data_IF_023738334890
#
_entry.id   IF_023738334890
#
_cell.length_a   1.000
_cell.length_b   1.000
_cell.length_c   1.000
_cell.angle_alpha   90.00
_cell.angle_beta   90.00
_cell.angle_gamma   90.00
#
_symmetry.space_group_name_H-M   'P 1'
#
loop_
_entity.id
_entity.type
_entity.pdbx_description
1 polymer ?
#
# COMPACT_ATOMS: atom_id res chain seq x y z
N UNK A 1 -19.20 16.62 13.32
CA UNK A 1 -18.36 17.10 12.88
C UNK A 1 -16.99 16.84 13.55
N UNK A 2 -16.86 15.69 14.64
CA UNK A 2 -15.78 15.32 15.90
C UNK A 2 -15.69 13.99 15.09
N UNK A 3 -16.56 13.16 14.87
CA UNK A 3 -16.62 11.63 14.64
C UNK A 3 -15.83 12.02 12.89
N UNK A 4 -16.25 12.47 12.39
CA UNK A 4 -14.91 12.50 10.87
C UNK A 4 -13.78 12.76 11.31
N UNK A 5 -13.26 13.48 11.95
CA UNK A 5 -11.27 14.00 12.53
C UNK A 5 -11.33 12.49 13.15
N UNK A 6 -12.04 12.00 14.15
CA UNK A 6 -11.59 10.89 14.64
C UNK A 6 -10.81 9.83 14.31
N UNK A 7 -12.13 9.72 12.77
CA UNK A 7 -12.27 8.50 11.55
C UNK A 7 -11.01 8.66 10.99
N UNK A 8 -10.45 10.07 10.63
CA UNK A 8 -10.04 10.25 9.43
C UNK A 8 -8.59 10.25 10.09
N UNK A 9 -8.18 10.63 11.35
CA UNK A 9 -6.77 10.02 12.35
C UNK A 9 -6.62 8.62 12.05
N UNK A 10 -7.26 7.96 12.56
CA UNK A 10 -7.15 6.55 12.95
C UNK A 10 -6.55 5.47 11.67
N UNK A 11 -7.26 6.37 10.82
CA UNK A 11 -7.24 5.76 9.13
C UNK A 11 -5.91 6.29 8.48
N UNK A 12 -5.06 7.52 9.06
CA UNK A 12 -4.09 7.88 8.57
C UNK A 12 -2.81 7.20 9.32
N UNK A 13 -2.91 7.18 10.29
CA UNK A 13 -2.08 6.21 11.59
C UNK A 13 -2.03 5.06 10.62
N UNK A 14 -2.63 4.53 10.04
CA UNK A 14 -2.53 3.02 9.98
C UNK A 14 -1.86 2.70 7.94
N UNK A 15 -2.22 3.91 7.70
CA UNK A 15 -1.13 4.11 6.50
C UNK A 15 -0.03 4.34 6.00
N UNK A 16 0.44 4.99 7.09
CA UNK A 16 2.03 6.13 7.83
C UNK A 16 2.56 4.72 7.71
N UNK A 17 1.90 3.69 8.92
CA UNK A 17 2.56 2.71 9.49
C UNK A 17 2.65 1.62 8.73
N UNK A 18 1.94 1.39 7.55
CA UNK A 18 1.90 0.22 6.35
C UNK A 18 2.96 0.79 5.45
N UNK A 19 3.04 1.93 5.29
CA UNK A 19 4.11 2.34 4.43
C UNK A 19 5.65 2.31 5.06
N UNK A 20 6.29 2.59 6.36
CA UNK A 20 6.51 2.30 6.84
C UNK A 20 7.59 0.92 7.16
N UNK A 21 6.36 0.21 7.28
CA UNK A 21 6.58 -1.52 7.57
C UNK A 21 7.34 -1.78 5.84
N UNK A 22 6.40 -1.34 4.56
CA UNK A 22 7.01 -1.57 3.39
C UNK A 22 8.03 -0.70 3.12
N UNK A 23 8.37 0.50 3.39
CA UNK A 23 9.82 0.43 2.98
C UNK A 23 11.14 0.14 3.80
N UNK A 24 10.88 -0.67 5.14
CA UNK A 24 11.37 -1.52 5.98
C UNK A 24 11.59 -2.59 5.05
N UNK A 25 10.51 -3.39 4.81
CA UNK A 25 10.97 -4.84 4.05
C UNK A 25 11.86 -4.47 2.70
N UNK A 26 11.58 -3.28 1.68
CA UNK A 26 12.44 -3.09 0.53
C UNK A 26 13.59 -2.92 1.46
N UNK A 27 14.00 -2.30 2.49
CA UNK A 27 15.70 -2.29 2.52
C UNK A 27 16.16 -2.94 3.11
N UNK A 28 15.59 -4.18 4.24
CA UNK A 28 15.95 -4.93 4.88
C UNK A 28 15.65 -6.19 3.79
N UNK A 29 14.91 -6.80 3.67
CA UNK A 29 15.23 -7.73 2.55
C UNK A 29 15.56 -8.46 1.19
N UNK A 30 16.81 -8.97 2.03
CA UNK A 30 18.12 -8.75 0.79
C UNK A 30 17.02 -9.82 -0.88
N UNK A 31 16.31 -10.73 -0.42
CA UNK A 31 15.35 -11.58 -1.50
C UNK A 31 14.61 -11.15 -2.36
N UNK A 32 14.27 -10.91 -3.40
CA UNK A 32 13.10 -10.65 -4.14
C UNK A 32 11.63 -11.09 -3.53
N UNK A 33 11.50 -12.59 -3.72
CA UNK A 33 10.75 -13.34 -3.02
C UNK A 33 10.33 -13.51 -1.93
N UNK A 34 11.46 -12.96 -1.35
CA UNK A 34 11.09 -12.58 0.44
C UNK A 34 10.16 -11.19 0.39
N UNK A 35 10.80 -10.15 -0.22
CA UNK A 35 10.22 -9.01 -0.61
C UNK A 35 8.82 -9.12 -0.92
N UNK A 36 8.47 -9.83 -2.31
CA UNK A 36 6.74 -10.11 -2.27
C UNK A 36 6.18 -10.51 -1.64
N UNK A 37 6.45 -11.52 -1.10
CA UNK A 37 5.63 -12.56 0.24
C UNK A 37 5.07 -11.71 1.39
N UNK A 38 6.33 -10.92 1.52
CA UNK A 38 6.08 -9.87 3.08
C UNK A 38 5.26 -8.57 2.50
N UNK A 39 5.58 -8.00 1.50
CA UNK A 39 4.82 -7.01 1.34
C UNK A 39 3.10 -7.63 0.43
N UNK A 40 3.01 -8.52 0.01
CA UNK A 40 2.09 -9.26 -0.15
C UNK A 40 1.34 -9.51 1.43
N UNK A 41 1.35 -9.72 2.23
CA UNK A 41 1.12 -10.08 3.28
C UNK A 41 0.46 -8.71 4.22
N UNK A 42 0.93 -7.60 3.84
CA UNK A 42 0.66 -6.32 4.69
C UNK A 42 -0.33 -5.65 3.57
N UNK A 43 -0.83 -6.02 2.46
CA UNK A 43 -1.50 -5.38 1.50
C UNK A 43 -2.83 -6.07 1.11
N UNK A 44 -2.81 -7.24 1.28
CA UNK A 44 -3.64 -8.24 0.96
C UNK A 44 -5.12 -7.90 1.62
N UNK A 45 -5.09 -7.65 2.83
CA UNK A 45 -5.78 -7.33 4.24
C UNK A 45 -6.54 -6.03 3.90
N UNK A 46 -5.76 -5.31 3.27
CA UNK A 46 -6.49 -3.37 2.62
C UNK A 46 -6.73 -3.91 1.34
N UNK A 47 -6.46 -4.83 0.39
CA UNK A 47 -6.58 -4.93 -1.29
C UNK A 47 -8.25 -4.26 -1.80
N UNK A 48 -9.00 -4.57 -0.38
CA UNK A 48 -10.72 -3.44 -0.79
C UNK A 48 -11.07 -1.92 -0.01
N UNK A 49 -9.96 -2.06 0.27
CA UNK A 49 -10.10 -0.47 1.30
C UNK A 49 -9.47 0.10 0.12
N UNK A 50 -10.28 0.64 -1.02
CA UNK A 50 -9.99 1.80 -1.85
C UNK A 50 -9.22 2.94 -1.27
N UNK A 51 -9.59 3.63 -0.31
CA UNK A 51 -8.69 4.93 0.47
C UNK A 51 -7.93 4.63 1.25
N UNK A 52 -7.17 3.26 1.67
CA UNK A 52 -5.84 3.28 2.13
C UNK A 52 -5.23 3.16 0.60
N UNK A 53 -5.80 2.05 -0.13
CA UNK A 53 -4.72 1.44 -1.06
C UNK A 53 -4.46 2.59 -2.09
N UNK A 54 -5.42 3.48 -2.55
CA UNK A 54 -5.62 4.60 -3.19
C UNK A 54 -3.93 5.47 -2.84
N UNK A 55 -4.26 6.01 -1.31
CA UNK A 55 -3.19 6.88 -0.46
C UNK A 55 -1.85 6.04 -0.39
N UNK A 56 -1.53 4.54 -0.21
CA UNK A 56 -0.13 4.11 -0.61
C UNK A 56 0.14 4.04 -1.74
N UNK A 57 -0.66 3.92 -3.21
CA UNK A 57 -0.14 3.84 -4.42
C UNK A 57 0.44 5.30 -4.83
N UNK A 58 -0.72 6.27 -4.55
CA UNK A 58 -0.13 7.95 -4.52
C UNK A 58 1.32 8.58 -3.79
N UNK A 59 1.78 7.53 -2.53
CA UNK A 59 2.46 7.62 -1.85
C UNK A 59 3.88 6.86 -2.60
N UNK A 60 3.73 6.24 -3.08
CA UNK A 60 4.84 4.97 -3.80
C UNK A 60 4.65 5.68 -5.15
N UNK A 61 4.12 6.30 -5.72
CA UNK A 61 4.37 6.21 -7.13
C UNK A 61 5.63 6.87 -7.60
N UNK A 62 5.89 6.29 -8.49
CA UNK A 62 7.13 6.48 -9.07
C UNK A 62 8.49 6.17 -8.24
N UNK A 63 7.89 5.12 -7.45
CA UNK A 63 9.58 4.43 -6.67
C UNK A 63 9.57 2.71 -7.16
N UNK A 64 10.84 2.56 -6.65
CA UNK A 64 11.19 1.02 -6.67
C UNK A 64 9.79 -0.04 -5.86
N UNK A 65 9.35 0.80 -4.77
CA UNK A 65 7.98 0.23 -3.81
C UNK A 65 7.05 0.53 -4.73
N UNK A 66 6.82 1.29 -5.40
CA UNK A 66 5.67 0.76 -6.55
C UNK A 66 5.09 -0.18 -7.29
N UNK A 67 6.56 -0.39 -7.95
CA UNK A 67 6.31 -1.64 -8.73
C UNK A 67 6.59 -2.84 -7.81
N UNK A 68 7.60 -2.89 -6.64
CA UNK A 68 7.14 -3.83 -5.98
C UNK A 68 5.27 -4.33 -5.20
N UNK A 69 5.20 -3.38 -5.08
CA UNK A 69 3.37 -3.68 -4.79
C UNK A 69 2.76 -3.77 -5.50
N UNK A 70 2.63 -3.71 -6.87
CA UNK A 70 2.21 -3.91 -8.05
C UNK A 70 2.61 -5.37 -8.23
N UNK A 71 3.76 -6.08 -8.17
CA UNK A 71 4.40 -7.28 -8.42
C UNK A 71 3.76 -8.10 -7.44
N UNK A 72 3.92 -7.40 -6.18
CA UNK A 72 3.28 -8.34 -5.00
C UNK A 72 1.67 -8.79 -4.91
N UNK A 73 1.04 -7.71 -5.68
CA UNK A 73 -0.77 -7.61 -5.57
C UNK A 73 -0.90 -7.50 -7.46
N UNK A 74 -0.86 -8.03 -7.86
CA UNK A 74 -1.27 -8.00 -9.23
C UNK A 74 -2.73 -7.52 -9.78
N UNK A 75 -3.77 -7.64 -8.49
CA UNK A 75 -4.96 -7.38 -9.13
C UNK A 75 -5.15 -5.82 -8.97
N UNK A 76 -4.34 -5.39 -8.11
CA UNK A 76 -4.08 -3.74 -8.24
C UNK A 76 -4.00 -3.26 -9.82
N UNK A 77 -3.17 -3.71 -10.14
CA UNK A 77 -2.99 -3.14 -11.73
C UNK A 77 -4.64 -2.97 -12.16
N UNK A 78 -5.65 -3.78 -11.84
CA UNK A 78 -7.04 -3.99 -13.05
C UNK A 78 -7.46 -2.84 -11.84
N UNK A 79 -7.65 -2.60 -10.46
CA UNK A 79 -8.08 -1.33 -9.79
C UNK A 79 -7.64 0.20 -10.58
N UNK A 80 -6.47 0.40 -10.85
CA UNK A 80 -5.63 1.23 -11.23
C UNK A 80 -6.73 1.82 -12.41
N UNK A 81 -6.56 0.98 -13.76
CA UNK A 81 -7.19 1.26 -14.53
C UNK A 81 -8.90 1.72 -14.65
N UNK A 82 -9.50 2.01 -13.86
CA UNK A 82 -10.72 2.31 -13.24
C UNK A 82 -10.72 3.35 -12.81
N UNK A 83 -9.56 4.20 -12.14
CA UNK A 83 -9.64 4.91 -11.91
C UNK A 83 -9.17 6.38 -12.79
N UNK A 84 -8.79 6.16 -14.22
CA UNK A 84 -8.04 6.83 -14.94
C UNK A 84 -9.45 7.32 -16.09
N UNK A 85 -10.71 6.99 -16.12
CA UNK A 85 -11.65 7.30 -16.59
C UNK A 85 -12.74 8.07 -16.50
#
# INVERSE_FOLDING_TARGET
MFGDIIMNNVNNVNVEKILEDLKIINSKARYMGIKIVLVRHIIEPHINNEKIMHKILKSTENSELYNLILLSCPKLKYSLKKIKN
#
